data_IF_001397552272
#
_entry.id   IF_001397552272
#
_cell.length_a   1.000
_cell.length_b   1.000
_cell.length_c   1.000
_cell.angle_alpha   90.00
_cell.angle_beta   90.00
_cell.angle_gamma   90.00
#
_symmetry.space_group_name_H-M   'P 1'
#
loop_
_entity.id
_entity.type
_entity.pdbx_description
1 polymer ?
#
# COMPACT_ATOMS: atom_id res chain seq x y z
N UNK A 1 -7.84 -22.13 89.19
CA UNK A 1 -8.52 -21.77 87.64
C UNK A 1 -7.15 -21.30 86.63
N UNK A 2 -6.25 -22.86 86.37
CA UNK A 2 -5.36 -22.01 85.55
C UNK A 2 -4.04 -23.20 85.41
N UNK A 3 -5.09 -23.71 84.64
CA UNK A 3 -4.17 -25.36 83.70
C UNK A 3 -5.39 -26.12 82.61
N UNK A 4 -6.10 -25.07 81.94
CA UNK A 4 -7.16 -25.81 80.79
C UNK A 4 -6.64 -25.15 79.37
N UNK A 5 -5.52 -24.22 79.09
CA UNK A 5 -5.61 -23.25 78.01
C UNK A 5 -4.07 -23.49 77.26
N UNK A 6 -3.86 -24.63 77.45
CA UNK A 6 -2.49 -25.08 76.74
C UNK A 6 -2.04 -26.39 75.86
N UNK A 7 -3.67 -27.19 75.59
CA UNK A 7 -3.61 -28.51 74.43
C UNK A 7 -4.37 -27.89 73.03
N UNK A 8 -4.76 -26.40 72.79
CA UNK A 8 -5.12 -26.46 71.65
C UNK A 8 -4.99 -26.12 70.46
N UNK A 9 -3.36 -25.89 70.12
CA UNK A 9 -2.47 -25.52 69.59
C UNK A 9 -1.58 -26.36 69.22
N UNK A 10 -2.09 -27.35 68.32
CA UNK A 10 -1.39 -28.46 67.91
C UNK A 10 -2.03 -29.37 66.45
N UNK A 11 -2.67 -29.31 66.17
CA UNK A 11 -3.42 -30.06 65.03
C UNK A 11 -3.90 -29.01 63.73
N UNK A 12 -3.34 -27.98 63.51
CA UNK A 12 -3.91 -27.00 62.36
C UNK A 12 -2.31 -26.46 61.68
N UNK A 13 -1.83 -27.35 60.88
CA UNK A 13 -0.55 -27.17 60.02
C UNK A 13 -0.53 -28.40 59.11
N UNK A 14 -0.87 -28.98 58.88
CA UNK A 14 -1.37 -30.00 57.35
C UNK A 14 -2.00 -29.43 56.57
N UNK A 15 -1.36 -28.34 56.16
CA UNK A 15 -1.83 -27.54 54.77
C UNK A 15 -1.20 -28.50 53.92
N UNK A 16 -1.54 -28.89 52.80
CA UNK A 16 -0.99 -29.92 51.38
C UNK A 16 -0.58 -28.45 50.90
N UNK A 17 0.72 -28.35 50.29
CA UNK A 17 1.28 -27.09 49.64
C UNK A 17 1.27 -28.32 48.30
N UNK A 18 0.09 -27.67 47.61
CA UNK A 18 0.12 -27.90 46.37
C UNK A 18 1.73 -27.43 45.54
N UNK A 19 2.05 -28.55 44.51
CA UNK A 19 3.33 -28.19 44.07
C UNK A 19 2.97 -27.14 42.63
N UNK A 20 3.96 -25.93 42.70
CA UNK A 20 3.90 -24.77 42.02
C UNK A 20 3.36 -25.29 40.31
N UNK A 21 1.96 -25.15 39.90
CA UNK A 21 1.89 -25.33 38.70
C UNK A 21 3.18 -24.87 37.71
N UNK A 22 3.76 -25.80 37.32
CA UNK A 22 4.79 -25.55 36.01
C UNK A 22 3.91 -24.33 34.92
N UNK A 23 3.60 -23.21 35.04
CA UNK A 23 3.33 -22.68 33.84
C UNK A 23 4.10 -22.75 33.09
N UNK A 24 4.02 -23.35 31.75
CA UNK A 24 4.38 -23.83 30.53
C UNK A 24 5.13 -22.40 30.20
N UNK A 25 6.13 -21.52 30.68
CA UNK A 25 6.85 -20.21 30.10
C UNK A 25 6.21 -20.58 28.43
N UNK A 26 5.64 -20.69 27.75
CA UNK A 26 5.67 -20.31 26.01
C UNK A 26 6.90 -19.59 25.36
N UNK A 27 7.50 -20.21 25.04
CA UNK A 27 8.89 -20.07 24.44
C UNK A 27 8.42 -18.33 24.41
N UNK A 28 9.02 -17.14 23.79
CA UNK A 28 8.90 -16.02 23.83
C UNK A 28 8.91 -15.96 22.05
N UNK A 29 7.79 -15.85 21.42
CA UNK A 29 7.43 -15.84 20.20
C UNK A 29 8.03 -14.25 19.40
N UNK A 30 8.63 -14.60 18.32
CA UNK A 30 9.29 -13.66 17.51
C UNK A 30 8.15 -12.59 17.35
N UNK A 31 8.48 -11.22 17.18
CA UNK A 31 7.66 -10.17 17.57
C UNK A 31 7.17 -10.53 15.97
N UNK A 32 7.74 -10.77 14.78
CA UNK A 32 7.03 -11.53 13.53
C UNK A 32 6.13 -12.36 13.64
N UNK A 33 6.13 -13.53 14.36
CA UNK A 33 4.82 -14.59 15.34
C UNK A 33 4.04 -14.05 15.06
N UNK A 34 3.74 -13.11 16.50
CA UNK A 34 3.15 -11.86 16.95
C UNK A 34 2.26 -11.59 15.80
N UNK A 35 3.16 -10.82 15.19
CA UNK A 35 2.49 -9.84 14.38
C UNK A 35 1.73 -10.53 13.37
N UNK A 36 1.89 -11.62 13.11
CA UNK A 36 1.47 -12.62 11.83
C UNK A 36 0.45 -13.09 12.53
N UNK A 37 -0.20 -13.52 14.30
CA UNK A 37 -0.61 -13.78 14.85
C UNK A 37 -1.81 -13.03 15.17
N UNK A 38 -1.47 -11.66 15.06
CA UNK A 38 -2.21 -10.92 15.38
C UNK A 38 -3.19 -10.52 13.94
N UNK A 39 -2.79 -10.19 12.75
CA UNK A 39 -2.85 -10.17 11.43
C UNK A 39 -4.43 -10.78 10.70
N UNK A 40 -3.52 -12.18 10.76
CA UNK A 40 -4.86 -13.59 10.91
C UNK A 40 -5.66 -13.54 11.17
N UNK A 41 -6.13 -12.96 12.84
CA UNK A 41 -7.26 -12.88 13.45
C UNK A 41 -7.88 -12.06 12.89
N UNK A 42 -7.74 -10.87 12.27
CA UNK A 42 -8.27 -9.34 11.87
C UNK A 42 -9.14 -9.78 10.22
N UNK A 43 -10.20 -10.66 10.59
CA UNK A 43 -11.92 -11.23 9.60
C UNK A 43 -11.19 -10.02 8.52
N UNK A 44 -11.28 -8.80 8.57
CA UNK A 44 -11.18 -7.78 7.28
C UNK A 44 -9.80 -7.87 6.52
N UNK A 45 -8.84 -7.85 7.62
CA UNK A 45 -7.53 -8.48 6.41
C UNK A 45 -7.63 -9.59 5.84
N UNK A 46 -8.51 -10.58 6.76
CA UNK A 46 -8.54 -11.85 5.71
C UNK A 46 -9.17 -11.84 4.59
N UNK A 47 -10.29 -11.59 4.59
CA UNK A 47 -11.30 -10.82 3.92
C UNK A 47 -10.28 -10.15 2.40
N UNK A 48 -9.57 -9.26 2.70
CA UNK A 48 -9.30 -8.17 1.84
C UNK A 48 -7.92 -8.80 0.79
N UNK A 49 -7.12 -9.62 1.78
CA UNK A 49 -6.65 -10.48 1.32
C UNK A 49 -6.90 -11.86 0.36
N UNK A 50 -7.48 -12.54 0.73
CA UNK A 50 -8.39 -13.19 -0.57
C UNK A 50 -8.97 -12.47 -1.56
N UNK A 51 -10.06 -11.25 -1.66
CA UNK A 51 -10.38 -10.65 -2.59
C UNK A 51 -9.04 -10.11 -3.56
N UNK A 52 -7.91 -9.46 -2.96
CA UNK A 52 -6.97 -8.93 -3.34
C UNK A 52 -6.35 -10.27 -4.44
N UNK A 53 -6.21 -10.84 -3.90
CA UNK A 53 -5.32 -12.57 -4.34
C UNK A 53 -6.09 -12.87 -5.81
N UNK A 54 -7.30 -12.89 -5.32
CA UNK A 54 -8.29 -13.17 -6.64
C UNK A 54 -8.27 -11.89 -7.51
N UNK A 55 -8.49 -10.68 -7.72
CA UNK A 55 -8.14 -10.06 -8.14
C UNK A 55 -6.52 -10.24 -8.89
N UNK A 56 -5.24 -10.05 -8.45
CA UNK A 56 -4.10 -10.44 -8.92
C UNK A 56 -3.76 -11.83 -9.69
N UNK A 57 -4.23 -12.38 -8.93
CA UNK A 57 -4.67 -13.83 -10.06
C UNK A 57 -5.23 -14.28 -11.51
N UNK A 58 -6.53 -13.05 -11.32
CA UNK A 58 -7.50 -12.85 -12.29
C UNK A 58 -6.52 -11.73 -13.53
N UNK A 59 -5.74 -10.53 -12.80
CA UNK A 59 -5.29 -10.01 -13.81
C UNK A 59 -3.82 -10.79 -14.50
N UNK A 60 -3.61 -11.58 -13.74
CA UNK A 60 -1.81 -12.09 -14.04
C UNK A 60 -2.26 -13.16 -15.09
N UNK A 61 -3.12 -13.97 -14.89
CA UNK A 61 -3.54 -15.40 -15.35
C UNK A 61 -4.91 -15.27 -16.35
N UNK A 62 -5.88 -14.78 -16.04
CA UNK A 62 -7.13 -14.19 -16.79
C UNK A 62 -6.68 -14.14 -18.63
N UNK A 63 -5.49 -13.13 -18.81
CA UNK A 63 -5.28 -13.11 -20.15
C UNK A 63 -4.52 -14.22 -20.94
N UNK A 64 -4.16 -15.20 -20.24
CA UNK A 64 -3.75 -16.40 -20.74
C UNK A 64 -4.70 -17.32 -21.18
N UNK A 65 -6.22 -16.92 -19.97
CA UNK A 65 -7.19 -18.28 -20.36
C UNK A 65 -8.22 -17.31 -21.29
N UNK A 66 -8.52 -16.37 -21.52
CA UNK A 66 -9.51 -15.25 -21.81
C UNK A 66 -8.98 -14.37 -22.58
N UNK A 67 -8.51 -15.25 -24.16
CA UNK A 67 -7.42 -14.63 -24.96
C UNK A 67 -8.76 -14.28 -26.68
N UNK A 68 -9.49 -13.10 -26.09
CA UNK A 68 -9.87 -12.36 -26.68
C UNK A 68 -9.38 -11.13 -26.83
N UNK A 69 -9.16 -11.06 -28.73
CA UNK A 69 -8.38 -9.54 -29.03
C UNK A 69 -9.10 -8.49 -28.79
N UNK A 70 -8.21 -7.44 -27.18
CA UNK A 70 -8.50 -6.70 -26.71
C UNK A 70 -8.76 -4.98 -27.36
N UNK A 71 -8.23 -5.00 -28.95
CA UNK A 71 -8.37 -3.78 -29.84
C UNK A 71 -9.05 -4.18 -30.90
N UNK A 72 -9.95 -5.14 -31.12
CA UNK A 72 -10.88 -5.70 -32.08
C UNK A 72 -11.61 -5.13 -32.28
N UNK A 73 -12.12 -4.02 -32.81
CA UNK A 73 -13.59 -3.35 -33.18
C UNK A 73 -14.33 -4.02 -33.65
N UNK A 74 -15.57 -4.19 -33.55
CA UNK A 74 -17.05 -4.77 -34.37
C UNK A 74 -18.20 -3.75 -33.93
N UNK A 75 -18.36 -2.77 -34.14
CA UNK A 75 -19.89 -2.11 -34.21
C UNK A 75 -21.17 -3.06 -34.20
N UNK A 76 -21.09 -3.72 -34.80
CA UNK A 76 -22.01 -4.97 -34.42
C UNK A 76 -22.65 -5.31 -33.21
N UNK A 77 -21.62 -5.41 -32.47
CA UNK A 77 -21.49 -5.70 -31.41
C UNK A 77 -21.56 -4.61 -29.84
N UNK A 78 -21.84 -3.61 -30.69
CA UNK A 78 -21.80 -2.36 -30.01
C UNK A 78 -22.58 -1.96 -28.55
N UNK A 79 -22.24 -1.61 -27.17
CA UNK A 79 -22.54 -1.78 -26.05
C UNK A 79 -24.01 -2.99 -26.02
N UNK A 80 -23.08 -4.28 -26.15
CA UNK A 80 -24.22 -5.68 -25.66
C UNK A 80 -23.95 -5.80 -24.07
N UNK A 81 -25.24 -6.22 -23.49
CA UNK A 81 -25.34 -6.74 -21.91
C UNK A 81 -24.17 -7.63 -21.93
N UNK A 82 -23.89 -8.10 -20.93
CA UNK A 82 -23.52 -9.38 -20.07
C UNK A 82 -23.74 -10.41 -20.78
N UNK A 83 -22.96 -11.54 -21.00
CA UNK A 83 -23.59 -12.64 -21.73
C UNK A 83 -22.67 -13.45 -21.86
N UNK A 84 -23.07 -15.09 -21.91
CA UNK A 84 -21.95 -15.93 -21.92
C UNK A 84 -20.93 -15.77 -22.76
N UNK A 85 -21.21 -15.04 -23.98
CA UNK A 85 -20.13 -15.11 -25.34
C UNK A 85 -19.29 -13.93 -24.70
N UNK A 86 -20.22 -12.90 -24.05
CA UNK A 86 -19.22 -11.39 -23.35
C UNK A 86 -19.83 -11.16 -21.29
N UNK A 87 -18.80 -11.85 -20.69
CA UNK A 87 -19.21 -11.96 -19.52
C UNK A 87 -19.63 -10.76 -19.01
N UNK A 88 -18.87 -9.93 -19.22
CA UNK A 88 -18.85 -8.86 -19.01
C UNK A 88 -19.65 -7.33 -20.03
N UNK A 89 -19.96 -8.13 -21.02
CA UNK A 89 -20.71 -7.55 -22.19
C UNK A 89 -19.64 -6.61 -23.53
N UNK A 90 -20.03 -5.45 -23.79
CA UNK A 90 -19.24 -4.92 -24.63
C UNK A 90 -18.95 -3.56 -24.37
N UNK A 91 -17.93 -2.58 -24.81
CA UNK A 91 -17.69 -1.27 -24.87
C UNK A 91 -19.01 -1.08 -26.47
N UNK A 92 -18.68 0.80 -26.36
CA UNK A 92 -19.00 1.25 -27.61
C UNK A 92 -18.55 0.80 -28.91
N UNK A 93 -17.47 0.66 -28.78
CA UNK A 93 -16.51 -0.20 -30.64
C UNK A 93 -17.06 -1.37 -30.18
N UNK A 94 -17.97 -1.54 -28.99
CA UNK A 94 -17.81 -3.54 -29.64
C UNK A 94 -16.62 -4.70 -29.04
N UNK A 95 -15.44 -4.02 -27.99
CA UNK A 95 -14.46 -4.44 -27.28
C UNK A 95 -15.20 -5.25 -26.59
N UNK A 96 -14.47 -6.09 -26.10
CA UNK A 96 -14.75 -7.13 -24.82
C UNK A 96 -14.54 -5.91 -23.11
N UNK A 97 -15.01 -6.07 -22.65
CA UNK A 97 -15.05 -5.49 -21.16
C UNK A 97 -14.30 -6.46 -20.20
N UNK A 98 -14.43 -7.80 -20.00
CA UNK A 98 -13.70 -8.55 -19.15
C UNK A 98 -12.09 -8.62 -19.63
N UNK A 99 -12.04 -8.73 -20.82
CA UNK A 99 -10.70 -8.77 -21.52
C UNK A 99 -9.68 -7.39 -21.16
N UNK A 100 -10.38 -6.53 -21.30
CA UNK A 100 -9.79 -5.24 -21.39
C UNK A 100 -9.63 -4.81 -19.58
N UNK A 101 -10.48 -5.50 -18.55
CA UNK A 101 -10.61 -5.49 -17.37
C UNK A 101 -9.38 -5.88 -16.91
N UNK A 102 -9.15 -7.06 -17.41
CA UNK A 102 -8.50 -8.22 -16.82
C UNK A 102 -6.98 -7.65 -17.42
N UNK A 103 -6.58 -7.23 -18.91
CA UNK A 103 -5.01 -6.65 -19.31
C UNK A 103 -5.21 -4.90 -18.25
N UNK A 104 -5.96 -4.06 -18.26
CA UNK A 104 -5.96 -3.03 -17.28
C UNK A 104 -5.81 -2.74 -16.44
N UNK A 105 -6.17 -3.98 -15.36
CA UNK A 105 -5.52 -4.51 -13.82
C UNK A 105 -4.02 -4.64 -14.15
N UNK A 106 -3.29 -5.23 -15.23
CA UNK A 106 -1.87 -5.26 -15.12
C UNK A 106 -1.42 -3.62 -14.76
N UNK A 107 -1.55 -3.22 -15.78
CA UNK A 107 -0.83 -1.56 -15.83
C UNK A 107 -1.34 -0.98 -14.64
N UNK A 108 -2.80 -0.80 -14.31
CA UNK A 108 -3.36 -0.05 -12.99
C UNK A 108 -2.64 -0.54 -11.55
N UNK A 109 -2.18 -2.22 -11.34
CA UNK A 109 -1.54 -2.32 -10.44
C UNK A 109 -0.13 -1.95 -10.71
N UNK A 110 0.39 -2.34 -12.09
CA UNK A 110 2.21 -1.96 -11.94
C UNK A 110 2.32 -0.47 -11.36
N UNK A 111 1.30 0.33 -11.92
CA UNK A 111 1.46 1.24 -11.79
C UNK A 111 1.72 1.83 -10.19
N UNK A 112 0.17 1.49 -9.71
CA UNK A 112 0.38 1.15 -7.91
C UNK A 112 1.74 1.06 -7.17
N UNK A 113 1.87 -0.30 -7.32
CA UNK A 113 3.38 -0.67 -7.03
C UNK A 113 4.56 0.24 -7.61
N UNK A 114 4.97 0.29 -8.64
CA UNK A 114 6.15 1.08 -8.95
C UNK A 114 6.20 2.81 -8.50
N UNK A 115 5.00 3.64 -8.68
CA UNK A 115 4.87 4.78 -7.95
C UNK A 115 5.22 4.24 -6.21
N UNK A 116 4.63 3.46 -5.55
CA UNK A 116 5.10 3.13 -4.37
C UNK A 116 6.22 2.79 -3.99
N UNK A 117 7.09 2.13 -5.03
CA UNK A 117 8.55 2.07 -4.90
C UNK A 117 9.28 3.11 -4.80
N UNK A 118 9.07 4.48 -5.81
CA UNK A 118 9.52 5.12 -5.81
C UNK A 118 9.07 6.41 -5.06
N UNK A 119 8.02 6.68 -4.06
CA UNK A 119 7.54 7.19 -2.92
C UNK A 119 7.96 6.97 -1.76
N UNK A 120 8.45 5.41 -1.68
CA UNK A 120 8.73 4.90 -0.95
C UNK A 120 10.29 4.98 -0.45
N UNK A 121 10.82 4.73 -1.61
CA UNK A 121 12.78 5.32 -1.41
C UNK A 121 12.68 6.30 -1.41
N UNK A 122 12.49 7.54 -2.10
CA UNK A 122 12.64 9.21 -1.91
C UNK A 122 12.38 9.54 -0.64
N UNK A 123 11.49 9.04 -0.16
CA UNK A 123 10.86 9.43 1.15
C UNK A 123 11.54 9.10 2.54
N UNK A 124 11.89 7.70 2.40
CA UNK A 124 13.01 7.13 3.25
C UNK A 124 14.20 7.75 3.53
N UNK A 125 14.75 8.13 1.82
CA UNK A 125 16.09 8.91 2.28
C UNK A 125 16.16 10.36 2.39
N UNK A 126 15.32 10.85 2.08
CA UNK A 126 14.68 12.09 2.90
C UNK A 126 14.81 12.17 3.79
N UNK A 127 13.95 11.49 4.36
CA UNK A 127 13.40 11.35 5.86
C UNK A 127 14.13 11.19 6.79
N UNK A 128 15.24 10.27 6.53
CA UNK A 128 16.19 9.76 7.25
C UNK A 128 17.46 10.14 7.70
N UNK A 129 17.98 11.17 6.29
CA UNK A 129 18.92 12.24 6.13
C UNK A 129 18.16 13.03 7.14
N UNK A 130 16.99 13.92 6.94
CA UNK A 130 16.47 14.91 7.79
C UNK A 130 16.45 14.55 9.02
N UNK A 131 16.19 13.62 9.39
CA UNK A 131 15.69 12.90 10.95
C UNK A 131 17.04 12.72 11.63
N UNK A 132 17.86 11.95 10.83
CA UNK A 132 19.02 11.53 11.37
C UNK A 132 20.42 12.89 11.86
N UNK A 133 20.62 13.58 10.53
CA UNK A 133 21.68 15.06 10.69
C UNK A 133 21.09 15.75 11.40
N UNK A 134 19.99 16.45 11.51
CA UNK A 134 18.91 17.05 12.39
C UNK A 134 19.58 18.79 11.69
N UNK A 135 19.38 19.75 12.36
CA UNK A 135 19.68 21.21 12.23
C UNK A 135 19.49 21.58 10.73
N UNK A 136 20.03 22.69 10.17
CA UNK A 136 19.73 23.22 9.16
C UNK A 136 19.52 21.84 7.83
N UNK A 137 20.18 21.29 8.02
CA UNK A 137 19.78 19.77 6.58
C UNK A 137 18.25 19.40 6.70
N UNK A 138 17.68 19.46 8.35
CA UNK A 138 16.17 19.28 8.23
C UNK A 138 15.86 20.21 7.95
N UNK A 139 15.33 21.48 8.51
CA UNK A 139 15.41 22.44 8.10
C UNK A 139 15.04 22.71 6.75
N UNK A 140 15.91 22.51 6.40
CA UNK A 140 15.94 22.86 4.22
C UNK A 140 14.75 21.94 4.19
N UNK A 141 15.56 20.88 4.34
CA UNK A 141 14.58 19.48 3.32
C UNK A 141 13.12 19.54 4.04
N UNK A 142 12.53 19.63 5.23
CA UNK A 142 11.24 19.94 6.09
C UNK A 142 10.57 20.96 4.69
N UNK A 143 11.42 22.42 5.12
CA UNK A 143 10.91 23.21 4.38
C UNK A 143 10.68 23.13 2.81
N UNK A 144 11.36 22.54 2.02
CA UNK A 144 11.16 22.09 0.60
C UNK A 144 9.90 20.98 0.41
N UNK A 145 9.84 20.46 1.41
CA UNK A 145 8.45 19.31 1.72
C UNK A 145 7.50 20.35 2.31
N UNK A 146 7.37 21.08 2.85
CA UNK A 146 6.15 21.81 3.16
C UNK A 146 5.79 22.54 2.20
N UNK A 147 6.55 23.59 1.13
CA UNK A 147 6.26 23.99 0.06
C UNK A 147 5.69 23.34 -0.95
N UNK A 148 6.26 21.78 -1.18
CA UNK A 148 5.54 20.81 -1.95
C UNK A 148 4.64 20.61 -1.89
N UNK A 149 3.73 20.29 -0.68
CA UNK A 149 2.69 19.78 -0.04
C UNK A 149 1.72 20.86 0.06
N UNK A 150 2.04 22.38 -0.23
CA UNK A 150 1.20 23.11 -0.57
C UNK A 150 0.65 23.48 -1.92
N UNK A 151 1.36 23.11 -2.94
CA UNK A 151 0.99 23.13 -4.04
C UNK A 151 -0.39 22.21 -4.40
N UNK A 152 -1.62 22.52 -5.26
CA UNK A 152 -2.42 21.61 -5.30
C UNK A 152 -2.16 20.70 -6.14
N UNK A 153 -2.50 19.37 -5.47
CA UNK A 153 -1.70 18.04 -5.86
C UNK A 153 -2.15 17.72 -7.27
N UNK A 154 -4.01 18.01 -7.40
CA UNK A 154 -4.32 17.24 -8.72
C UNK A 154 -4.01 18.72 -10.15
N UNK A 155 -4.08 19.25 -10.38
CA UNK A 155 -3.54 20.60 -10.86
C UNK A 155 -2.07 20.30 -11.26
N UNK A 156 -1.30 20.13 -10.52
CA UNK A 156 0.23 19.79 -10.71
C UNK A 156 0.73 18.59 -11.37
N UNK A 157 -0.58 17.37 -11.08
CA UNK A 157 -0.12 15.94 -11.57
C UNK A 157 -0.43 16.72 -13.19
N UNK A 158 -1.75 17.01 -13.48
CA UNK A 158 -2.25 17.13 -14.97
C UNK A 158 -1.20 18.01 -15.44
N UNK A 159 -0.82 19.30 -14.89
CA UNK A 159 0.19 19.85 -15.80
C UNK A 159 1.57 19.57 -15.75
N UNK A 160 2.33 18.46 -15.08
CA UNK A 160 3.19 17.79 -14.87
C UNK A 160 3.49 16.73 -16.40
N UNK A 161 2.12 16.09 -16.59
CA UNK A 161 1.99 15.00 -17.19
C UNK A 161 1.64 15.79 -18.67
N UNK A 162 0.60 16.34 -18.40
CA UNK A 162 0.63 17.65 -20.05
C UNK A 162 2.02 18.12 -20.31
N UNK A 163 2.72 18.88 -19.71
CA UNK A 163 3.91 19.21 -20.03
C UNK A 163 4.89 18.48 -20.56
N UNK A 164 5.27 16.58 -19.99
CA UNK A 164 6.45 15.64 -20.27
C UNK A 164 5.94 14.73 -21.21
N UNK A 165 4.18 14.81 -21.13
CA UNK A 165 4.08 13.51 -22.00
C UNK A 165 4.60 13.33 -23.44
N UNK A 166 4.95 14.35 -24.27
CA UNK A 166 5.08 14.14 -25.78
C UNK A 166 6.75 14.23 -25.89
N UNK A 167 7.42 14.24 -25.11
CA UNK A 167 8.77 13.90 -23.93
C UNK A 167 9.35 12.34 -24.03
N UNK A 168 8.52 12.16 -23.05
CA UNK A 168 8.61 10.41 -22.71
C UNK A 168 7.99 10.08 -23.54
N UNK A 169 7.27 9.89 -24.44
CA UNK A 169 6.73 9.06 -25.47
C UNK A 169 7.89 9.20 -26.63
N UNK A 170 8.61 10.18 -26.86
CA UNK A 170 9.46 10.27 -27.99
C UNK A 170 10.96 9.70 -27.59
N UNK A 171 11.04 9.31 -26.55
CA UNK A 171 12.28 8.69 -25.55
C UNK A 171 11.99 7.33 -25.59
N UNK A 172 10.72 7.02 -24.88
CA UNK A 172 10.61 5.78 -24.62
C UNK A 172 9.29 4.91 -25.45
N UNK A 173 8.78 5.43 -26.45
CA UNK A 173 7.33 5.06 -27.00
C UNK A 173 6.12 5.14 -26.07
N UNK A 174 5.18 5.73 -26.93
CA UNK A 174 3.89 5.62 -26.38
C UNK A 174 3.39 4.46 -24.97
N UNK A 175 3.67 3.62 -25.09
CA UNK A 175 3.34 2.71 -23.54
C UNK A 175 4.04 3.14 -22.53
N UNK A 176 5.04 2.67 -23.15
CA UNK A 176 6.13 2.95 -21.79
C UNK A 176 6.52 4.35 -21.55
N UNK A 177 6.89 5.42 -21.98
CA UNK A 177 7.07 6.72 -21.84
C UNK A 177 5.52 7.32 -20.56
N UNK A 178 4.77 6.59 -21.25
CA UNK A 178 3.18 7.20 -20.37
C UNK A 178 3.46 6.47 -19.11
N UNK A 179 3.96 5.13 -19.11
CA UNK A 179 4.04 4.36 -17.82
C UNK A 179 4.75 4.95 -16.74
N UNK A 180 6.07 5.29 -17.54
CA UNK A 180 7.28 5.73 -16.41
C UNK A 180 6.93 7.28 -16.11
N UNK A 181 6.34 7.60 -16.68
CA UNK A 181 5.77 9.36 -16.60
C UNK A 181 5.09 9.25 -15.82
N UNK A 182 4.18 8.67 -15.58
CA UNK A 182 2.76 8.28 -14.59
C UNK A 182 3.34 8.18 -12.94
N UNK A 183 4.11 6.96 -13.12
CA UNK A 183 5.07 6.37 -12.03
C UNK A 183 6.08 7.58 -11.36
N UNK A 184 6.66 8.18 -12.36
CA UNK A 184 7.72 8.95 -11.49
C UNK A 184 6.67 10.00 -11.12
N UNK A 185 5.82 10.37 -11.58
CA UNK A 185 5.00 11.88 -11.19
C UNK A 185 4.16 11.89 -9.68
N UNK A 186 3.61 10.25 -9.86
CA UNK A 186 2.82 9.81 -9.12
C UNK A 186 3.73 9.77 -7.58
N UNK A 187 4.92 8.99 -7.99
CA UNK A 187 5.75 8.68 -6.57
C UNK A 187 6.26 9.89 -6.84
N UNK A 188 6.48 10.52 -7.26
CA UNK A 188 7.45 12.21 -6.90
C UNK A 188 6.63 13.07 -6.43
N UNK A 189 5.24 12.60 -6.12
CA UNK A 189 4.56 13.84 -5.58
C UNK A 189 3.92 13.09 -4.22
N UNK A 190 4.34 11.54 -3.91
CA UNK A 190 3.85 11.07 -2.75
C UNK A 190 4.81 10.77 -1.46
N UNK A 191 6.00 11.31 -1.59
CA UNK A 191 7.50 10.70 -1.06
C UNK A 191 6.81 12.04 0.22
N UNK A 192 6.33 12.85 -0.04
CA UNK A 192 6.56 14.16 1.21
C UNK A 192 5.86 13.39 2.58
N UNK A 193 5.27 13.08 2.44
CA UNK A 193 4.37 12.16 3.63
C UNK A 193 4.92 10.89 4.21
N UNK A 194 6.23 10.36 3.54
CA UNK A 194 6.52 9.10 3.80
C UNK A 194 8.17 9.60 4.47
N UNK A 195 8.44 10.95 3.81
CA UNK A 195 9.57 11.27 4.54
C UNK A 195 9.35 12.37 5.46
N UNK A 196 8.45 12.62 6.28
CA UNK A 196 7.74 12.99 7.44
C UNK A 196 7.55 12.30 8.61
N UNK A 197 7.32 11.04 8.09
CA UNK A 197 7.22 9.58 8.92
C UNK A 197 8.61 9.37 9.42
N UNK A 198 9.14 8.72 8.17
CA UNK A 198 10.90 8.75 8.47
C UNK A 198 11.40 9.90 9.63
N UNK A 199 11.35 10.51 9.08
CA UNK A 199 11.96 11.72 9.90
C UNK A 199 11.46 11.74 11.23
N UNK A 200 10.26 11.52 11.32
CA UNK A 200 9.75 11.36 13.28
C UNK A 200 10.50 10.43 13.65
N UNK A 201 10.11 8.82 12.88
CA UNK A 201 10.71 8.01 13.89
C UNK A 201 12.42 7.42 13.83
N UNK A 202 12.77 8.60 13.01
CA UNK A 202 14.29 8.70 13.06
C UNK A 202 14.63 9.22 14.26
N UNK A 203 14.13 10.93 14.64
CA UNK A 203 14.11 11.46 15.68
C UNK A 203 13.98 10.57 17.18
N UNK A 204 13.18 9.86 17.21
CA UNK A 204 12.70 8.88 18.09
C UNK A 204 13.60 8.10 18.18
N UNK A 205 13.72 7.00 17.27
CA UNK A 205 14.87 6.12 17.84
C UNK A 205 16.90 6.69 17.90
N UNK A 206 16.78 7.77 17.13
CA UNK A 206 18.16 8.14 17.57
C UNK A 206 18.98 8.21 18.75
N UNK A 207 17.98 8.61 19.30
CA UNK A 207 17.79 9.22 21.18
C UNK A 207 17.76 7.84 22.22
N UNK A 208 17.88 6.86 21.43
CA UNK A 208 17.68 5.21 22.13
C UNK A 208 19.11 5.09 22.90
N UNK A 209 19.25 4.49 23.84
CA UNK A 209 20.68 3.85 24.59
C UNK A 209 21.42 3.08 23.29
N UNK A 210 20.79 2.50 22.71
CA UNK A 210 21.77 1.51 21.65
C UNK A 210 22.25 1.88 20.70
N UNK A 211 21.47 3.23 20.18
CA UNK A 211 21.92 4.01 19.42
C UNK A 211 23.22 4.84 19.53
N UNK A 212 23.45 5.00 20.95
CA UNK A 212 23.82 6.09 21.51
C UNK A 212 25.57 5.50 21.97
N UNK A 213 25.28 4.09 22.71
CA UNK A 213 26.02 3.26 22.61
C UNK A 213 26.79 2.62 21.41
N UNK A 214 26.19 2.78 20.20
CA UNK A 214 26.97 2.28 19.45
C UNK A 214 27.52 2.94 18.51
N UNK A 215 27.24 4.47 18.93
CA UNK A 215 27.91 5.60 18.19
C UNK A 215 29.44 6.07 19.32
N UNK A 216 29.42 5.62 20.82
CA UNK A 216 30.24 5.53 21.51
C UNK A 216 31.20 4.14 21.03
N UNK A 217 30.77 3.35 21.08
CA UNK A 217 31.87 2.54 19.89
C UNK A 217 32.26 2.73 18.66
N UNK A 218 32.12 3.64 18.19
CA UNK A 218 32.76 4.22 16.84
C UNK A 218 31.98 3.86 15.27
N UNK A 219 30.88 3.80 15.83
CA UNK A 219 29.55 2.94 14.38
C UNK A 219 29.73 4.12 13.70
N UNK A 220 29.95 4.22 12.20
CA UNK A 220 30.00 4.82 11.03
C UNK A 220 28.66 5.49 10.78
N UNK A 221 28.07 6.63 10.81
CA UNK A 221 27.08 7.81 10.68
C UNK A 221 25.95 6.44 9.38
N UNK A 222 26.61 5.97 8.13
CA UNK A 222 25.96 5.00 7.36
C UNK A 222 25.55 3.72 8.41
N UNK A 223 26.19 3.28 9.21
CA UNK A 223 26.39 2.04 9.90
C UNK A 223 25.04 2.12 11.14
N UNK A 224 24.77 3.73 11.67
CA UNK A 224 24.02 3.90 12.36
C UNK A 224 22.38 3.79 11.90
N UNK A 225 22.29 4.73 10.58
CA UNK A 225 21.23 4.71 9.58
C UNK A 225 20.64 3.48 9.45
N UNK A 226 21.23 2.56 8.29
CA UNK A 226 21.09 1.57 7.65
C UNK A 226 20.49 0.19 8.63
N UNK A 227 21.70 0.15 9.87
CA UNK A 227 21.66 -1.21 10.41
C UNK A 227 21.33 -1.00 11.91
N UNK A 228 21.35 -0.06 12.38
CA UNK A 228 20.46 0.55 13.58
C UNK A 228 19.03 1.19 14.00
N UNK A 229 19.06 2.37 13.31
CA UNK A 229 17.99 3.17 13.14
C UNK A 229 16.73 2.39 12.16
N UNK A 230 17.19 2.73 10.90
CA UNK A 230 16.42 2.41 9.71
C UNK A 230 15.44 0.66 10.00
N UNK A 231 15.89 -0.05 10.51
CA UNK A 231 15.27 -1.50 11.02
C UNK A 231 13.72 -1.27 12.03
N UNK A 232 14.43 -0.27 13.32
CA UNK A 232 13.39 -0.21 14.09
C UNK A 232 12.22 1.29 13.46
N UNK A 233 12.26 1.64 12.31
CA UNK A 233 11.61 2.39 11.73
C UNK A 233 10.59 1.78 10.55
N UNK A 234 11.26 0.43 10.06
CA UNK A 234 10.12 0.26 9.26
C UNK A 234 9.20 -0.48 8.87
N UNK A 235 8.67 -0.53 10.20
CA UNK A 235 7.35 -0.99 10.27
C UNK A 235 6.48 -0.03 9.95
N UNK A 236 6.52 1.34 10.71
CA UNK A 236 5.50 2.36 10.27
C UNK A 236 5.20 2.56 8.63
N UNK A 237 6.96 2.53 7.72
CA UNK A 237 7.17 2.39 6.41
C UNK A 237 6.19 1.59 5.73
N UNK A 238 6.72 0.12 6.11
CA UNK A 238 5.62 -1.01 5.34
C UNK A 238 4.01 -0.33 5.59
N UNK A 239 3.50 -0.42 6.80
CA UNK A 239 2.19 0.51 6.32
C UNK A 239 2.03 1.73 5.96
N UNK A 240 2.80 2.65 5.73
CA UNK A 240 2.59 3.56 4.60
C UNK A 240 2.82 3.22 3.29
N UNK A 241 3.63 2.36 2.45
CA UNK A 241 3.74 1.26 1.51
C UNK A 241 2.79 0.76 0.79
N UNK A 242 1.69 0.28 2.08
CA UNK A 242 0.42 -0.53 1.29
C UNK A 242 -0.58 0.59 1.29
N UNK A 243 -0.44 1.78 2.22
CA UNK A 243 -1.68 2.66 1.66
C UNK A 243 -1.34 3.35 0.35
N UNK A 244 0.09 3.29 0.74
CA UNK A 244 0.79 4.57 -1.00
C UNK A 244 0.08 3.33 -2.03
N UNK A 245 0.35 2.06 -2.14
CA UNK A 245 -0.27 1.78 -3.46
C UNK A 245 -2.15 1.91 -3.78
N UNK A 246 -2.82 2.11 -2.63
CA UNK A 246 -3.95 2.18 -2.86
C UNK A 246 -4.40 3.30 -3.24
N UNK A 247 -3.48 4.78 -2.48
CA UNK A 247 -3.42 6.36 -2.88
C UNK A 247 -3.03 6.34 -4.32
N UNK A 248 -2.31 5.98 -4.92
CA UNK A 248 -1.38 5.72 -6.43
C UNK A 248 -2.62 5.02 -7.36
N UNK A 249 -3.22 3.71 -7.40
CA UNK A 249 -3.66 3.58 -8.27
C UNK A 249 -5.52 4.25 -8.10
N UNK A 250 -6.41 5.07 -7.47
CA UNK A 250 -6.70 5.70 -7.43
C UNK A 250 -6.33 7.31 -8.53
N UNK A 251 -5.02 7.61 -7.86
CA UNK A 251 -4.72 8.82 -8.71
C UNK A 251 -4.63 8.61 -9.95
N UNK A 252 -3.74 7.22 -10.69
CA UNK A 252 -3.73 6.93 -12.20
C UNK A 252 -5.17 6.87 -12.41
N UNK A 253 -6.12 6.30 -11.72
CA UNK A 253 -7.90 6.02 -12.51
C UNK A 253 -7.96 7.90 -12.67
N UNK A 254 -7.82 8.62 -11.71
CA UNK A 254 -8.44 10.01 -11.85
C UNK A 254 -7.88 10.47 -12.91
N UNK A 255 -6.16 10.65 -13.03
CA UNK A 255 -5.58 10.92 -14.29
C UNK A 255 -5.74 10.52 -15.62
N UNK A 256 -6.08 9.22 -15.73
CA UNK A 256 -6.69 8.10 -16.69
C UNK A 256 -8.12 8.92 -17.13
N UNK A 257 -9.08 9.06 -15.59
CA UNK A 257 -10.47 9.66 -16.19
C UNK A 257 -10.11 10.59 -16.88
N UNK A 258 -9.46 11.51 -16.40
CA UNK A 258 -9.64 13.07 -16.97
C UNK A 258 -8.88 12.72 -18.71
N UNK A 259 -8.49 12.06 -19.03
CA UNK A 259 -8.19 11.65 -20.42
C UNK A 259 -6.30 11.95 -20.18
N UNK A 260 -5.73 12.26 -19.24
CA UNK A 260 -4.31 12.81 -19.36
C UNK A 260 -3.26 11.74 -19.10
N UNK A 261 -4.27 10.01 -18.58
CA UNK A 261 -3.89 8.75 -18.49
C UNK A 261 -2.65 8.18 -20.02
N UNK A 262 -3.51 7.06 -19.72
CA UNK A 262 -2.61 6.28 -21.11
C UNK A 262 -3.57 5.99 -22.45
N UNK A 263 -3.43 6.08 -23.33
CA UNK A 263 -3.49 6.32 -25.26
C UNK A 263 -5.11 5.35 -25.14
N UNK A 264 -5.78 5.19 -25.61
CA UNK A 264 -7.33 4.55 -26.35
C UNK A 264 -7.26 3.22 -25.87
N UNK A 265 -6.11 3.07 -27.07
CA UNK A 265 -5.56 1.73 -27.77
C UNK A 265 -4.84 0.67 -26.16
N UNK A 266 -4.84 1.46 -24.95
CA UNK A 266 -3.66 0.60 -23.82
C UNK A 266 -5.06 1.04 -22.59
N UNK A 267 -5.88 0.16 -22.45
CA UNK A 267 -6.77 -0.22 -21.65
C UNK A 267 -5.92 -0.32 -19.92
N UNK A 268 -6.72 0.88 -18.81
CA UNK A 268 -6.23 0.90 -17.94
C UNK A 268 -8.12 0.88 -17.07
N UNK A 269 -8.28 0.48 -15.91
CA UNK A 269 -9.08 1.10 -15.01
C UNK A 269 -9.64 2.01 -15.37
N UNK A 270 -8.91 3.20 -15.04
CA UNK A 270 -9.44 4.55 -15.07
C UNK A 270 -9.49 5.20 -16.37
N UNK A 271 -9.20 4.45 -17.72
CA UNK A 271 -9.19 4.93 -18.97
C UNK A 271 -10.59 4.15 -19.25
N UNK A 272 -10.93 2.62 -18.98
CA UNK A 272 -12.41 2.39 -19.24
C UNK A 272 -13.73 3.52 -18.40
N UNK A 273 -13.50 4.01 -17.29
CA UNK A 273 -14.15 4.99 -16.61
C UNK A 273 -14.38 5.90 -17.44
N UNK A 274 -13.49 6.71 -18.07
CA UNK A 274 -13.84 7.66 -18.92
C UNK A 274 -14.36 7.47 -20.81
N UNK A 275 -13.58 6.50 -20.68
CA UNK A 275 -14.80 5.69 -21.77
C UNK A 275 -16.31 5.66 -21.53
N UNK A 276 -16.23 5.34 -20.97
CA UNK A 276 -17.62 4.40 -20.37
C UNK A 276 -18.99 5.76 -19.85
N UNK A 277 -18.38 7.02 -18.89
CA UNK A 277 -19.34 7.82 -18.44
C UNK A 277 -20.27 8.24 -19.37
N UNK A 278 -20.32 8.50 -20.47
CA UNK A 278 -21.44 8.70 -21.67
C UNK A 278 -22.71 7.98 -21.70
N UNK A 279 -22.33 6.15 -21.49
CA UNK A 279 -22.95 5.73 -21.74
C UNK A 279 -23.62 5.23 -20.35
N UNK A 280 -23.63 5.49 -19.46
CA UNK A 280 -23.99 5.21 -17.82
C UNK A 280 -25.89 5.37 -17.83
N UNK A 281 -26.53 5.62 -18.43
CA UNK A 281 -27.88 5.48 -18.95
C UNK A 281 -28.37 4.49 -19.22
N UNK A 282 -27.97 3.74 -20.78
CA UNK A 282 -28.50 2.91 -21.38
C UNK A 282 -27.33 1.42 -21.07
N UNK A 283 -25.84 1.68 -21.02
CA UNK A 283 -25.04 0.07 -20.27
C UNK A 283 -24.20 0.60 -19.58
N UNK A 284 -24.70 0.56 -18.58
CA UNK A 284 -23.81 1.25 -17.06
C UNK A 284 -23.17 -0.92 -17.04
N UNK A 285 -23.33 -1.06 -17.73
CA UNK A 285 -21.88 -2.07 -17.33
C UNK A 285 -20.08 -2.07 -17.52
N UNK A 286 -20.39 -0.66 -18.60
CA UNK A 286 -19.16 -0.42 -19.22
C UNK A 286 -18.66 -0.15 -18.25
N UNK A 287 -18.99 0.87 -17.27
CA UNK A 287 -18.54 1.82 -16.48
C UNK A 287 -18.55 0.97 -14.48
N UNK A 288 -19.65 0.03 -14.63
CA UNK A 288 -19.53 -0.65 -13.39
C UNK A 288 -18.48 -1.93 -12.99
N UNK A 289 -17.74 -2.53 -14.12
CA UNK A 289 -16.99 -3.67 -14.16
C UNK A 289 -15.71 -3.06 -13.42
N UNK A 290 -15.26 -1.98 -14.56
CA UNK A 290 -13.96 -1.37 -14.00
C UNK A 290 -13.77 -0.59 -12.96
N UNK A 291 -15.04 0.15 -12.66
CA UNK A 291 -14.89 0.85 -10.92
C UNK A 291 -15.17 -0.36 -9.86
N UNK A 292 -15.72 -1.34 -10.20
CA UNK A 292 -15.72 -2.59 -9.07
C UNK A 292 -14.69 -2.86 -8.99
N UNK A 293 -13.75 -3.31 -9.95
CA UNK A 293 -12.15 -3.66 -9.77
C UNK A 293 -11.19 -2.32 -9.25
N UNK A 294 -11.82 -1.16 -9.48
CA UNK A 294 -10.91 -0.30 -8.62
C UNK A 294 -11.60 -0.37 -7.03
N UNK A 295 -12.22 -0.33 -6.99
CA UNK A 295 -13.07 -0.51 -5.37
C UNK A 295 -12.63 -1.68 -4.87
N UNK A 296 -12.96 -2.91 -5.14
CA UNK A 296 -12.33 -3.86 -4.65
C UNK A 296 -11.07 -4.09 -4.66
N UNK A 297 -9.49 -3.68 -4.93
CA UNK A 297 -8.43 -3.53 -5.19
C UNK A 297 -8.14 -2.76 -3.90
N UNK A 298 -8.64 -0.77 -4.00
CA UNK A 298 -8.45 0.23 -2.89
C UNK A 298 -8.97 -0.15 -2.21
N UNK A 299 -10.13 -1.25 -1.65
CA UNK A 299 -10.58 -1.76 -0.36
C UNK A 299 -9.90 -2.75 0.13
N UNK A 300 -9.48 -3.73 -0.38
CA UNK A 300 -8.80 -5.06 0.30
C UNK A 300 -7.35 -4.30 0.52
N UNK A 301 -6.37 -3.71 -0.03
CA UNK A 301 -5.31 -2.67 0.07
C UNK A 301 -5.45 -2.44 1.69
N UNK A 302 -6.56 -1.69 1.76
CA UNK A 302 -6.72 -0.80 2.97
C UNK A 302 -6.55 -1.62 4.21
N UNK A 303 -7.52 -2.92 4.15
CA UNK A 303 -7.76 -3.99 5.07
C UNK A 303 -6.77 -4.50 5.66
N UNK A 304 -6.03 -4.71 4.43
CA UNK A 304 -4.38 -5.29 4.58
C UNK A 304 -3.56 -4.36 5.51
N UNK A 305 -3.60 -2.85 4.81
CA UNK A 305 -2.73 -2.20 5.53
C UNK A 305 -3.21 -1.62 7.23
N UNK A 306 -4.63 -1.62 7.43
CA UNK A 306 -5.10 -1.03 8.54
C UNK A 306 -4.44 -2.32 9.36
N UNK A 307 -4.84 -3.56 8.75
CA UNK A 307 -4.29 -5.02 9.78
C UNK A 307 -2.83 -4.59 10.10
N UNK A 308 -1.88 -4.40 9.19
CA UNK A 308 -0.71 -4.40 8.97
C UNK A 308 -0.46 -3.79 10.12
N UNK A 309 -1.06 -2.22 10.04
CA UNK A 309 -0.44 -1.03 11.51
C UNK A 309 -0.39 -1.60 12.64
N UNK A 310 -1.82 -2.09 13.04
CA UNK A 310 -2.61 -2.90 13.76
C UNK A 310 -1.47 -3.69 14.42
N UNK A 311 -0.84 -4.88 13.78
CA UNK A 311 -0.16 -5.90 14.06
C UNK A 311 1.43 -5.67 14.66
N UNK A 312 1.55 -4.55 13.89
CA UNK A 312 3.04 -3.67 13.86
C UNK A 312 3.28 -2.88 14.76
N UNK A 313 2.27 -1.97 15.63
CA UNK A 313 2.34 -0.96 17.12
C UNK A 313 2.41 -2.03 17.89
N UNK A 314 3.40 -1.04 18.39
CA UNK A 314 4.24 -1.59 19.47
C UNK A 314 3.89 -1.50 20.69
N UNK A 315 2.75 -0.43 20.78
CA UNK A 315 1.90 -0.39 22.10
C UNK A 315 0.65 -1.09 22.44
N UNK A 316 0.70 -1.68 21.39
CA UNK A 316 -0.66 -3.26 21.40
C UNK A 316 0.10 -4.33 21.81
N UNK A 317 1.46 -4.69 22.27
CA UNK A 317 2.20 -5.32 22.34
C UNK A 317 2.38 -5.44 24.45
#
# INVERSE_FOLDING_TARGET
MLKRSLNQTSEASKGSVSPPSTNFVSQPETLTQEAWRKFRRNRQAMFGMVILLIIVLSVIFGPFIYQIPLNKIDFAKSTLGPSWAHPFGTNDLGQDILARVLHGGRISIAVGIFSMLVAITLGTLIGALAGFYGGWLDIVLMRFTDLCLALPRLPLLLLVIFLFRDALKAIAGPEIGIFVLIVLVIGGLNWMSVARLVRAGFLTVRELEFVTAARALGASPARLIWVHILPNVISPVLVAATLSVSTAIVTESTLSFFGLGFPPDVPTWGRMLNEGQNFLEYAPHIVIFPGTAIFLTVLSINYIGDALRDALDPRLL
#
